data_IF_404475345749
#
_entry.id   IF_404475345749
#
_cell.length_a   1.000
_cell.length_b   1.000
_cell.length_c   1.000
_cell.angle_alpha   90.00
_cell.angle_beta   90.00
_cell.angle_gamma   90.00
#
_symmetry.space_group_name_H-M   'P 1'
#
loop_
_entity.id
_entity.type
_entity.pdbx_description
1 polymer ?
#
# COMPACT_ATOMS: atom_id res chain seq x y z
N UNK A 1 13.12 -20.01 -14.28
CA UNK A 1 13.79 -18.22 -13.67
C UNK A 1 13.39 -18.10 -12.30
N UNK A 2 13.38 -19.26 -11.12
CA UNK A 2 12.97 -18.96 -9.61
C UNK A 2 13.73 -17.47 -9.16
N UNK A 3 14.86 -17.21 -9.66
CA UNK A 3 15.49 -15.88 -8.95
C UNK A 3 14.43 -14.72 -8.81
N UNK A 4 13.48 -14.74 -9.98
CA UNK A 4 12.92 -13.09 -10.16
C UNK A 4 11.88 -13.08 -9.35
N UNK A 5 11.13 -14.75 -8.85
CA UNK A 5 10.05 -14.63 -8.02
C UNK A 5 10.59 -14.79 -6.42
N UNK A 6 12.02 -15.01 -6.48
CA UNK A 6 12.41 -14.94 -4.84
C UNK A 6 12.90 -13.66 -4.76
N UNK A 7 13.31 -12.80 -5.51
CA UNK A 7 13.81 -11.65 -5.60
C UNK A 7 12.35 -10.03 -5.26
N UNK A 8 11.40 -11.01 -5.71
CA UNK A 8 10.12 -10.26 -5.38
C UNK A 8 9.54 -10.46 -3.85
N UNK A 9 10.21 -11.54 -3.65
CA UNK A 9 9.49 -12.00 -2.24
C UNK A 9 10.21 -11.29 -1.29
N UNK A 10 11.85 -11.27 -1.50
CA UNK A 10 12.80 -10.46 -0.58
C UNK A 10 12.46 -9.19 -0.60
N UNK A 11 12.06 -8.10 -2.01
CA UNK A 11 11.28 -6.83 -1.91
C UNK A 11 10.09 -7.09 -1.11
N UNK A 12 9.58 -7.91 -1.37
CA UNK A 12 8.22 -7.68 -0.31
C UNK A 12 7.97 -8.16 1.18
N UNK A 13 9.40 -8.93 0.95
CA UNK A 13 9.46 -9.45 3.01
C UNK A 13 9.98 -8.52 3.77
N UNK A 14 10.47 -7.13 2.78
CA UNK A 14 10.89 -5.74 3.29
C UNK A 14 10.13 -4.80 2.92
N UNK A 15 9.02 -5.15 2.52
CA UNK A 15 7.93 -4.34 1.97
C UNK A 15 7.66 -3.44 3.42
N UNK A 16 8.01 -2.02 3.70
CA UNK A 16 6.94 -1.65 4.86
C UNK A 16 5.85 -1.45 4.25
N UNK A 17 4.99 -1.01 5.83
CA UNK A 17 3.35 -1.18 5.86
C UNK A 17 2.82 0.15 4.92
N UNK A 18 3.67 0.95 4.46
CA UNK A 18 3.16 2.43 3.47
C UNK A 18 3.42 1.26 2.15
N UNK A 19 4.41 0.53 1.87
CA UNK A 19 4.44 -0.30 0.32
C UNK A 19 2.66 -0.71 0.17
N UNK A 20 2.73 -1.99 1.18
CA UNK A 20 1.96 -2.68 1.02
C UNK A 20 0.35 -1.83 0.68
N UNK A 21 0.42 -0.51 1.14
CA UNK A 21 -0.81 0.18 1.00
C UNK A 21 -0.80 0.62 -0.68
N UNK A 22 0.16 1.24 -0.71
CA UNK A 22 0.63 1.95 -2.42
C UNK A 22 0.09 0.59 -3.10
N UNK A 23 0.62 -0.84 -3.07
CA UNK A 23 0.00 -1.91 -3.65
C UNK A 23 -1.20 -1.81 -3.87
N UNK A 24 -1.83 -1.93 -2.61
CA UNK A 24 -3.25 -2.08 -2.34
C UNK A 24 -3.77 -0.88 -2.96
N UNK A 25 -3.38 0.31 -3.04
CA UNK A 25 -4.20 1.57 -3.53
C UNK A 25 -4.15 1.34 -5.55
N UNK A 26 -3.15 1.15 -6.11
CA UNK A 26 -2.93 0.79 -7.07
C UNK A 26 -4.00 -0.04 -7.85
N UNK A 27 -4.27 -1.22 -6.98
CA UNK A 27 -5.51 -2.34 -7.29
C UNK A 27 -7.19 -1.49 -6.95
N UNK A 28 -7.26 -0.73 -6.17
CA UNK A 28 -8.13 -0.35 -5.79
C UNK A 28 -8.95 1.00 -6.18
N UNK A 29 -7.62 2.47 -6.57
CA UNK A 29 -8.23 3.56 -7.22
C UNK A 29 -9.21 3.35 -8.46
N UNK A 30 -8.30 2.67 -9.51
CA UNK A 30 -9.30 2.60 -10.34
C UNK A 30 -10.19 1.75 -10.53
N UNK A 31 -11.28 1.19 -9.56
CA UNK A 31 -11.97 1.21 -8.81
C UNK A 31 -12.94 1.78 -8.54
N UNK A 32 -12.34 3.19 -8.17
CA UNK A 32 -12.50 4.29 -7.36
C UNK A 32 -12.98 4.05 -5.66
N UNK A 33 -12.61 2.67 -5.13
CA UNK A 33 -12.27 2.30 -3.87
C UNK A 33 -11.14 2.69 -3.03
N UNK A 34 -10.72 3.52 -2.54
CA UNK A 34 -9.50 4.36 -1.89
C UNK A 34 -9.72 4.25 -0.06
N UNK A 35 -10.93 3.47 0.58
CA UNK A 35 -10.79 3.87 1.53
C UNK A 35 -10.03 3.01 2.70
N UNK A 36 -9.66 3.63 3.57
CA UNK A 36 -9.02 3.02 4.78
C UNK A 36 -9.49 1.45 4.70
N UNK A 37 -10.51 1.59 5.09
CA UNK A 37 -11.20 0.05 5.65
C UNK A 37 -11.18 -1.41 3.73
N UNK A 38 -11.32 -0.46 2.98
CA UNK A 38 -11.21 -1.43 1.74
C UNK A 38 -9.88 -2.40 1.49
N UNK A 39 -8.79 -1.22 1.93
CA UNK A 39 -7.14 -1.13 2.16
C UNK A 39 -6.83 -2.01 2.96
N UNK A 40 -7.40 -1.85 4.35
CA UNK A 40 -6.99 -2.96 5.38
C UNK A 40 -7.49 -4.07 5.80
N UNK A 41 -8.98 -4.20 4.55
CA UNK A 41 -9.43 -5.52 4.22
C UNK A 41 -8.95 -6.46 3.43
N UNK A 42 -7.67 -5.81 2.52
CA UNK A 42 -7.38 -6.32 1.30
C UNK A 42 -5.79 -6.91 2.22
N UNK A 43 -5.26 -5.83 3.36
CA UNK A 43 -4.24 -6.44 3.94
C UNK A 43 -4.49 -7.47 5.10
N UNK A 44 -5.63 -7.75 4.92
CA UNK A 44 -6.40 -8.51 6.47
C UNK A 44 -5.71 -8.25 7.90
N UNK A 45 -5.68 -6.51 8.27
CA UNK A 45 -5.79 -6.22 9.18
C UNK A 45 -6.78 -4.74 9.55
N UNK A 46 -6.76 -4.69 10.69
CA UNK A 46 -7.93 -3.53 11.27
C UNK A 46 -7.47 -2.32 10.83
N UNK A 47 -8.54 -1.02 10.57
CA UNK A 47 -8.05 0.29 10.33
C UNK A 47 -7.13 0.75 11.39
N UNK A 48 -7.39 0.25 12.58
CA UNK A 48 -6.65 0.78 13.88
C UNK A 48 -4.79 0.26 13.41
N UNK A 49 -4.56 -0.83 12.99
CA UNK A 49 -3.40 -1.91 13.35
C UNK A 49 -2.78 -0.68 11.85
N UNK A 50 -3.64 -0.86 10.96
CA UNK A 50 -2.96 -0.37 9.40
C UNK A 50 -2.28 1.38 9.67
N UNK A 51 -2.97 2.36 10.97
CA UNK A 51 -2.86 3.41 11.00
C UNK A 51 -1.72 3.55 11.95
N UNK A 52 -1.58 2.70 13.04
CA UNK A 52 -0.78 2.23 13.86
C UNK A 52 0.63 2.01 13.04
N UNK A 53 0.67 0.87 12.47
CA UNK A 53 2.15 0.59 11.34
C UNK A 53 2.42 1.71 10.54
N UNK A 54 1.76 2.25 9.89
CA UNK A 54 1.58 3.53 9.09
C UNK A 54 2.66 4.76 9.92
N UNK A 55 1.97 4.89 11.47
CA UNK A 55 2.57 6.26 12.01
C UNK A 55 4.17 5.49 12.79
N UNK A 56 4.04 4.03 13.33
CA UNK A 56 5.31 4.02 13.29
C UNK A 56 6.50 3.89 12.26
N UNK A 57 5.88 3.76 11.21
CA UNK A 57 6.85 4.37 9.65
C UNK A 57 6.75 5.86 9.80
N UNK A 58 6.46 6.52 10.61
CA UNK A 58 6.18 8.26 10.06
C UNK A 58 5.48 8.96 9.20
N UNK A 59 4.58 7.70 8.65
CA UNK A 59 3.51 8.18 7.58
C UNK A 59 1.92 7.78 8.02
N UNK A 60 0.88 8.15 7.06
CA UNK A 60 0.05 8.36 7.42
C UNK A 60 -0.68 7.39 6.28
N UNK A 61 -1.60 7.33 6.32
CA UNK A 61 -3.14 6.51 4.98
C UNK A 61 -3.13 7.52 4.09
N UNK A 62 -3.34 9.44 4.70
CA UNK A 62 -3.78 9.91 3.46
C UNK A 62 -2.46 10.24 2.98
N UNK A 63 -1.34 10.37 3.52
CA UNK A 63 0.38 10.66 2.80
C UNK A 63 0.51 9.78 1.80
N UNK A 64 -0.14 8.50 2.15
CA UNK A 64 0.65 7.40 0.97
C UNK A 64 -0.61 7.37 -0.25
N UNK A 65 -2.01 7.88 -0.12
CA UNK A 65 -3.18 8.23 -0.58
C UNK A 65 -3.07 8.78 -1.77
N UNK A 66 -2.50 10.37 -1.26
CA UNK A 66 -2.08 11.62 -1.81
C UNK A 66 -0.80 11.07 -2.79
N UNK A 67 0.46 10.74 -2.23
CA UNK A 67 1.68 10.07 -3.30
C UNK A 67 1.07 8.99 -4.26
N UNK A 68 0.26 8.20 -3.59
CA UNK A 68 0.04 7.07 -4.76
C UNK A 68 -1.04 7.52 -5.74
N UNK A 69 -1.46 8.91 -5.84
CA UNK A 69 -2.43 9.32 -6.64
C UNK A 69 -1.82 10.05 -7.77
N UNK A 70 -0.99 11.07 -7.22
CA UNK A 70 -0.14 11.74 -7.94
C UNK A 70 0.99 10.88 -8.44
N UNK A 71 1.45 9.89 -8.26
CA UNK A 71 1.82 9.04 -9.59
C UNK A 71 1.21 8.50 -10.36
N UNK A 72 0.00 8.47 -9.83
CA UNK A 72 -0.98 7.37 -10.95
C UNK A 72 -1.32 8.56 -11.73
N UNK A 73 -1.32 10.00 -11.74
CA UNK A 73 -2.04 11.23 -12.19
C UNK A 73 -0.71 11.50 -13.36
N UNK A 74 0.41 11.57 -13.04
CA UNK A 74 1.35 11.65 -13.62
C UNK A 74 2.25 10.48 -14.75
N UNK A 75 1.44 9.73 -14.71
CA UNK A 75 1.61 8.93 -15.58
C UNK A 75 0.36 8.72 -16.55
N UNK A 76 -0.33 10.10 -17.20
CA UNK A 76 -1.21 10.23 -18.09
C UNK A 76 -0.54 11.19 -19.01
#
# INVERSE_FOLDING_TARGET
MPELRQRLSELQASATTADRVRAALHECLPAGESSINAVAGQLMLSPRTLQRQLQAENTSYQAVLSDTRENLAAAT
#
